data_IF_443306266347
#
_entry.id   IF_443306266347
#
_cell.length_a   1.000
_cell.length_b   1.000
_cell.length_c   1.000
_cell.angle_alpha   90.00
_cell.angle_beta   90.00
_cell.angle_gamma   90.00
#
_symmetry.space_group_name_H-M   'P 1'
#
loop_
_entity.id
_entity.type
_entity.pdbx_description
1 polymer ?
#
# COMPACT_ATOMS: atom_id res chain seq x y z
N UNK A 1 -0.54 1.48 -3.28
CA UNK A 1 -0.02 2.32 -2.45
C UNK A 1 0.02 1.16 -1.59
N UNK A 2 0.67 0.78 -1.17
CA UNK A 2 1.39 -0.04 0.58
C UNK A 2 1.16 0.58 1.41
N UNK A 3 0.11 0.84 2.57
CA UNK A 3 0.56 1.89 3.78
C UNK A 3 0.24 1.09 5.16
N UNK A 4 1.02 1.01 5.90
CA UNK A 4 1.56 1.34 6.91
C UNK A 4 1.06 2.01 7.74
N UNK A 5 -0.28 1.44 8.96
CA UNK A 5 -0.93 2.51 9.95
C UNK A 5 -0.20 2.38 10.94
N UNK A 6 0.24 3.48 11.82
CA UNK A 6 1.31 3.25 12.88
C UNK A 6 0.42 4.31 13.77
N UNK A 7 -0.38 4.64 14.15
CA UNK A 7 -1.25 5.91 14.99
C UNK A 7 -2.64 5.73 16.08
N UNK A 8 -2.42 6.46 16.73
CA UNK A 8 -3.71 6.54 17.72
C UNK A 8 -5.13 7.42 17.15
N UNK A 9 -5.78 7.20 18.48
CA UNK A 9 -7.32 7.80 17.60
C UNK A 9 -7.16 9.12 17.33
N UNK A 10 -6.23 10.23 16.90
CA UNK A 10 -6.37 11.37 16.36
C UNK A 10 -5.21 11.92 15.72
N UNK A 11 -4.85 11.16 15.32
CA UNK A 11 -3.98 11.38 14.36
C UNK A 11 -2.75 9.88 13.59
N UNK A 12 -3.36 9.75 12.15
CA UNK A 12 -2.65 8.70 11.48
C UNK A 12 -1.63 8.56 11.01
N UNK A 13 -0.47 8.25 10.87
CA UNK A 13 0.45 7.84 10.22
C UNK A 13 0.37 7.16 8.97
N UNK A 14 0.85 7.37 7.35
CA UNK A 14 0.76 6.36 6.57
C UNK A 14 2.14 6.57 5.56
N UNK A 15 2.63 5.37 6.24
CA UNK A 15 4.03 5.44 5.47
C UNK A 15 3.95 4.57 4.07
N UNK A 16 4.21 5.53 2.75
CA UNK A 16 3.81 4.87 0.95
C UNK A 16 5.03 4.33 0.94
N UNK A 17 5.50 3.55 0.51
CA UNK A 17 6.82 3.02 -0.46
C UNK A 17 5.82 2.98 -1.70
N UNK A 18 6.58 3.75 -2.45
CA UNK A 18 6.52 3.38 -3.90
C UNK A 18 7.10 1.93 -4.42
N UNK A 19 6.28 1.32 -5.42
CA UNK A 19 6.65 0.25 -6.14
C UNK A 19 6.84 0.13 -7.46
N UNK A 20 7.90 -0.10 -7.84
CA UNK A 20 8.73 -0.11 -9.47
C UNK A 20 8.86 -1.75 -9.99
N UNK A 21 8.36 -1.68 -11.21
CA UNK A 21 8.52 -3.27 -12.12
C UNK A 21 10.12 -3.37 -12.05
N UNK A 22 10.79 -4.06 -11.68
CA UNK A 22 11.82 -4.32 -11.35
C UNK A 22 12.35 -5.81 -11.05
N UNK A 23 13.54 -6.48 -10.30
CA UNK A 23 13.89 -7.30 -9.86
C UNK A 23 12.89 -7.98 -8.91
N UNK A 24 12.56 -9.50 -8.73
CA UNK A 24 11.99 -9.87 -7.78
C UNK A 24 12.39 -9.76 -6.03
N UNK A 25 11.00 -9.63 -5.92
CA UNK A 25 11.15 -9.06 -3.91
C UNK A 25 10.92 -10.39 -3.19
N UNK A 26 12.03 -10.91 -2.56
CA UNK A 26 11.83 -12.08 -1.31
C UNK A 26 10.80 -11.29 0.17
N UNK A 27 10.70 -10.44 0.37
CA UNK A 27 10.13 -9.77 1.40
C UNK A 27 8.53 -9.87 0.91
N UNK A 28 8.40 -9.34 -0.61
CA UNK A 28 6.87 -9.61 -1.08
C UNK A 28 6.57 -10.92 -1.49
N UNK A 29 7.54 -11.42 -1.62
CA UNK A 29 6.95 -13.21 -1.96
C UNK A 29 6.01 -13.87 -1.05
N UNK A 30 6.54 -13.60 0.25
CA UNK A 30 5.58 -13.71 1.53
C UNK A 30 4.18 -13.71 1.71
N UNK A 31 4.20 -12.40 1.32
CA UNK A 31 2.57 -12.09 0.98
C UNK A 31 2.30 -12.87 -0.61
N UNK A 32 2.67 -12.31 -1.59
CA UNK A 32 1.93 -13.22 -2.82
C UNK A 32 1.46 -14.46 -3.01
N UNK A 33 2.12 -15.35 -1.61
CA UNK A 33 2.47 -16.95 -1.40
C UNK A 33 1.20 -17.42 -0.78
N UNK A 34 0.11 -16.12 0.02
CA UNK A 34 -1.10 -16.50 0.53
C UNK A 34 -1.94 -15.65 0.11
N UNK A 35 -2.02 -14.56 -1.39
CA UNK A 35 -3.40 -14.19 -1.87
C UNK A 35 -4.04 -15.38 -2.56
N UNK A 36 -3.77 -16.47 -2.85
CA UNK A 36 -4.77 -17.20 -3.10
C UNK A 36 -5.83 -17.93 -2.62
N UNK A 37 -5.05 -18.20 -0.61
CA UNK A 37 -6.14 -18.00 0.01
C UNK A 37 -6.81 -17.01 0.28
N UNK A 38 -7.04 -15.76 0.15
CA UNK A 38 -7.64 -14.86 0.38
C UNK A 38 -8.17 -14.24 -1.02
N UNK A 39 -8.22 -15.31 -2.15
CA UNK A 39 -8.65 -14.51 -2.89
C UNK A 39 -10.11 -13.52 -3.13
N UNK A 40 -11.15 -14.47 -2.37
CA UNK A 40 -12.18 -13.71 -2.92
C UNK A 40 -12.61 -12.44 -1.42
N UNK A 41 -13.67 -11.88 -1.38
CA UNK A 41 -13.40 -10.46 -0.48
C UNK A 41 -14.36 -11.27 0.64
N UNK A 42 -13.98 -10.94 2.13
CA UNK A 42 -14.52 -11.38 2.66
C UNK A 42 -13.02 -12.40 3.74
N UNK A 43 -12.17 -13.13 2.80
CA UNK A 43 -11.73 -14.09 2.90
C UNK A 43 -10.40 -13.92 4.14
N UNK A 44 -10.00 -14.38 5.24
CA UNK A 44 -8.49 -14.09 5.96
C UNK A 44 -7.77 -15.22 6.20
N UNK A 45 -6.52 -15.16 6.34
CA UNK A 45 -5.96 -16.18 6.90
C UNK A 45 -4.97 -15.59 7.75
N UNK A 46 -4.22 -16.48 8.29
CA UNK A 46 -3.53 -15.98 9.57
C UNK A 46 -2.07 -16.26 8.72
N UNK A 47 -1.73 -14.62 8.79
CA UNK A 47 -0.19 -14.41 8.43
C UNK A 47 0.96 -13.96 9.88
N UNK A 48 1.83 -14.44 9.90
CA UNK A 48 2.60 -14.28 11.35
C UNK A 48 3.85 -14.60 10.36
N UNK A 49 4.62 -14.39 11.98
CA UNK A 49 6.21 -14.46 11.65
C UNK A 49 6.71 -13.30 10.33
N UNK A 50 6.03 -12.40 9.94
CA UNK A 50 6.10 -11.38 8.83
C UNK A 50 6.81 -10.01 9.60
N UNK A 51 7.75 -9.14 8.93
CA UNK A 51 8.64 -8.18 9.51
C UNK A 51 8.50 -6.93 8.46
N UNK A 52 7.03 -6.30 8.96
CA UNK A 52 6.90 -5.45 8.14
C UNK A 52 7.86 -3.85 7.21
N UNK A 53 9.16 -3.75 8.39
CA UNK A 53 10.32 -3.09 8.34
C UNK A 53 10.87 -3.42 7.02
N UNK A 54 10.75 -4.85 6.75
CA UNK A 54 11.98 -5.59 5.43
C UNK A 54 11.06 -5.45 4.13
N UNK A 55 10.12 -4.34 4.15
CA UNK A 55 9.35 -3.86 2.82
C UNK A 55 9.76 -2.12 2.54
N UNK A 56 10.82 -1.63 3.99
CA UNK A 56 11.25 -0.51 3.70
C UNK A 56 12.74 -0.55 2.69
N UNK A 57 12.79 0.77 1.65
CA UNK A 57 13.92 0.43 1.14
C UNK A 57 15.12 1.24 1.75
N UNK A 58 16.18 0.97 1.20
CA UNK A 58 17.45 0.73 2.41
C UNK A 58 17.30 2.56 2.80
N UNK A 59 17.21 3.48 1.54
CA UNK A 59 17.21 4.90 2.10
C UNK A 59 15.59 5.49 2.80
N UNK A 60 15.36 5.91 3.58
CA UNK A 60 14.39 6.73 4.20
C UNK A 60 13.85 7.91 4.31
N UNK A 61 14.62 8.45 3.12
CA UNK A 61 14.41 9.84 2.76
C UNK A 61 12.92 10.29 1.63
N UNK A 62 12.10 11.09 2.83
CA UNK A 62 10.63 11.13 2.23
C UNK A 62 10.09 12.44 1.92
N UNK A 63 8.80 12.64 1.89
CA UNK A 63 8.03 13.46 1.62
C UNK A 63 6.67 13.85 2.69
N UNK A 64 6.50 14.66 3.63
CA UNK A 64 5.58 14.97 4.24
C UNK A 64 4.68 16.23 4.20
N UNK A 65 3.18 15.56 3.96
CA UNK A 65 1.66 16.66 4.18
C UNK A 65 1.05 16.31 4.36
N UNK A 66 0.29 16.86 5.28
CA UNK A 66 -1.07 16.75 5.84
C UNK A 66 -2.32 16.26 4.96
N UNK A 67 -2.89 16.11 4.74
CA UNK A 67 -3.81 15.14 3.85
C UNK A 67 -4.90 14.34 4.04
N UNK A 68 -5.47 12.79 3.50
CA UNK A 68 -6.58 12.34 3.86
C UNK A 68 -6.54 11.14 3.48
N UNK A 69 -7.49 10.16 4.52
CA UNK A 69 -7.56 9.22 3.67
C UNK A 69 -7.70 9.01 1.89
N UNK A 70 -7.24 7.68 1.00
CA UNK A 70 -7.47 7.47 0.03
C UNK A 70 -8.78 6.55 -0.71
N UNK A 71 -9.39 6.40 0.74
CA UNK A 71 -10.54 5.48 0.38
C UNK A 71 -11.54 6.29 1.60
N UNK A 72 -12.71 6.09 1.25
CA UNK A 72 -14.03 6.51 2.22
C UNK A 72 -13.60 6.18 3.30
N UNK A 73 -14.56 6.84 4.11
CA UNK A 73 -14.82 7.92 3.92
C UNK A 73 -14.15 9.16 3.48
N UNK A 74 -12.58 9.05 3.07
CA UNK A 74 -11.60 10.28 3.07
C UNK A 74 -11.42 11.40 3.68
N UNK A 75 -11.76 11.16 5.30
CA UNK A 75 -11.54 11.96 6.32
C UNK A 75 -9.43 12.69 6.54
N UNK A 76 -9.74 14.14 6.20
CA UNK A 76 -8.57 14.69 6.77
C UNK A 76 -8.00 14.24 7.97
N UNK A 77 -7.43 13.68 8.47
CA UNK A 77 -6.84 13.44 9.86
C UNK A 77 -5.30 12.67 9.70
N UNK A 78 -4.83 12.84 8.52
CA UNK A 78 -3.94 11.97 7.73
C UNK A 78 -2.21 12.88 7.91
N UNK A 79 -1.37 12.60 8.49
CA UNK A 79 -0.42 13.08 7.61
C UNK A 79 0.30 12.01 7.14
N UNK A 80 1.19 12.48 5.85
CA UNK A 80 1.22 11.41 4.99
C UNK A 80 3.19 11.78 5.13
N UNK A 81 3.78 10.77 5.01
CA UNK A 81 4.97 10.29 4.37
C UNK A 81 5.12 9.42 3.54
N UNK A 82 5.65 9.62 2.42
CA UNK A 82 6.30 9.07 1.38
C UNK A 82 7.38 9.00 0.89
N UNK A 83 7.94 7.24 1.38
CA UNK A 83 9.29 7.98 1.04
C UNK A 83 9.70 7.85 -0.45
N UNK A 84 10.86 8.48 -1.03
CA UNK A 84 11.57 8.74 -2.26
C UNK A 84 11.67 7.67 -2.93
N UNK A 85 12.72 6.36 -2.38
CA UNK A 85 13.10 5.31 -2.75
C UNK A 85 11.78 4.15 -3.06
N UNK A 86 11.49 3.68 -4.43
CA UNK A 86 10.43 2.69 -4.30
C UNK A 86 11.30 1.66 -4.13
N UNK A 87 10.40 0.13 -3.43
CA UNK A 87 10.64 -0.70 -3.65
C UNK A 87 10.20 -1.88 -4.87
N UNK A 88 11.49 -2.79 -5.03
CA UNK A 88 11.02 -3.16 -6.66
C UNK A 88 10.20 -4.55 -6.57
N UNK A 89 9.36 -4.73 -7.30
CA UNK A 89 8.10 -6.24 -7.48
C UNK A 89 8.65 -6.38 -9.10
N UNK A 90 8.70 -7.73 -8.99
CA UNK A 90 8.75 -8.70 -10.49
C UNK A 90 7.43 -8.12 -11.04
N UNK A 91 7.37 -8.10 -12.38
CA UNK A 91 6.03 -8.63 -12.84
C UNK A 91 5.31 -9.79 -12.63
N UNK A 92 5.62 -11.03 -12.42
CA UNK A 92 4.88 -12.07 -12.09
C UNK A 92 4.33 -11.96 -10.77
N UNK A 93 5.32 -11.84 -9.74
CA UNK A 93 4.55 -11.24 -8.57
C UNK A 93 3.66 -9.72 -8.57
N UNK A 94 3.60 -8.80 -9.27
CA UNK A 94 2.65 -7.74 -9.52
C UNK A 94 1.36 -8.51 -9.93
N UNK A 95 1.47 -9.34 -10.75
CA UNK A 95 0.43 -10.24 -11.66
C UNK A 95 -0.51 -11.07 -10.61
N UNK A 96 0.38 -11.70 -9.38
CA UNK A 96 -0.52 -12.33 -8.18
C UNK A 96 -1.27 -11.08 -7.88
N UNK A 97 -1.21 -9.87 -7.78
CA UNK A 97 -2.22 -8.88 -6.93
C UNK A 97 -3.68 -8.52 -7.44
N UNK A 98 -3.11 -9.04 -9.08
CA UNK A 98 -4.33 -8.90 -9.65
C UNK A 98 -5.23 -9.87 -10.23
N UNK A 99 -4.54 -11.29 -9.82
CA UNK A 99 -5.92 -12.00 -9.69
C UNK A 99 -6.79 -12.40 -8.16
N UNK A 100 -6.55 -11.33 -7.27
CA UNK A 100 -7.47 -10.81 -6.01
C UNK A 100 -8.99 -10.77 -6.98
N UNK A 101 -10.25 -10.83 -6.36
CA UNK A 101 -11.16 -10.36 -6.46
C UNK A 101 -11.61 -9.27 -5.49
N UNK A 102 -12.65 -8.53 -6.21
CA UNK A 102 -13.34 -7.19 -5.36
C UNK A 102 -14.69 -8.23 -4.84
N UNK A 103 -15.23 -8.81 -5.36
CA UNK A 103 -16.74 -9.87 -5.38
C UNK A 103 -16.05 -11.09 -3.93
N UNK A 104 -17.22 -11.29 -3.27
CA UNK A 104 -17.22 -12.57 -2.13
C UNK A 104 -16.98 -13.46 -2.68
N UNK A 105 -17.93 -14.60 -2.18
CA UNK A 105 -18.36 -15.99 -2.10
C UNK A 105 -19.89 -16.20 -2.96
N UNK A 106 -19.93 -16.84 -4.01
CA UNK A 106 -21.35 -16.75 -4.44
C UNK A 106 -21.60 -15.40 -5.36
N UNK A 107 -20.86 -14.04 -5.25
CA UNK A 107 -21.13 -12.76 -5.95
C UNK A 107 -20.23 -13.65 -7.74
N UNK A 108 -20.77 -12.50 -8.45
CA UNK A 108 -20.23 -12.54 -10.23
C UNK A 108 -19.26 -12.04 -9.87
N UNK A 109 -17.99 -13.08 -10.43
CA UNK A 109 -16.87 -12.80 -10.46
C UNK A 109 -15.69 -11.36 -11.06
N UNK A 110 -15.45 -10.60 -10.15
CA UNK A 110 -14.80 -9.46 -10.89
C UNK A 110 -13.73 -9.29 -10.41
N UNK A 111 -12.48 -8.91 -11.29
CA UNK A 111 -10.93 -8.96 -10.68
C UNK A 111 -10.87 -7.65 -9.91
N UNK A 112 -9.98 -7.49 -9.03
CA UNK A 112 -9.06 -6.49 -8.07
C UNK A 112 -7.90 -5.46 -9.25
N UNK A 113 -8.25 -5.60 -10.60
CA UNK A 113 -7.17 -4.90 -11.08
C UNK A 113 -6.64 -3.46 -10.92
N UNK A 114 -7.27 -2.32 -10.40
CA UNK A 114 -7.15 -1.03 -10.03
C UNK A 114 -8.08 -0.57 -9.07
N UNK A 115 -7.16 -0.06 -7.50
CA UNK A 115 -7.54 0.23 -6.35
C UNK A 115 -6.98 1.21 -6.12
N UNK A 116 -6.45 2.20 -7.23
CA UNK A 116 -5.63 3.65 -6.71
C UNK A 116 -6.65 4.66 -6.59
N UNK A 117 -6.51 5.62 -6.20
CA UNK A 117 -7.22 7.21 -6.63
C UNK A 117 -6.56 7.62 -7.00
N UNK A 118 -6.90 8.96 -8.08
CA UNK A 118 -5.79 9.84 -8.74
C UNK A 118 -5.39 10.76 -7.92
N UNK A 119 -4.41 11.35 -8.39
CA UNK A 119 -4.29 12.51 -7.16
C UNK A 119 -5.07 13.46 -7.40
N UNK A 120 -4.93 14.41 -5.87
CA UNK A 120 -5.58 15.23 -5.73
C UNK A 120 -5.71 16.43 -5.76
N UNK A 121 -6.05 18.29 -5.99
CA UNK A 121 -5.44 19.38 -6.10
C UNK A 121 -4.91 19.74 -4.96
N UNK A 122 -3.72 20.31 -4.31
CA UNK A 122 -2.93 20.39 -3.31
C UNK A 122 -3.41 21.46 -2.63
N UNK A 123 -4.40 22.61 -3.07
CA UNK A 123 -5.29 23.68 -2.48
C UNK A 123 -4.76 24.79 -1.44
N UNK A 124 -2.88 24.87 -1.74
CA UNK A 124 -2.28 25.45 -1.30
C UNK A 124 -1.45 25.07 -0.06
N UNK A 125 -1.61 23.51 -0.37
CA UNK A 125 -0.77 22.75 1.06
C UNK A 125 0.76 22.83 0.59
N UNK A 126 1.85 22.59 1.36
CA UNK A 126 3.23 22.44 1.48
C UNK A 126 3.84 21.12 1.19
N UNK A 127 4.32 20.72 0.57
CA UNK A 127 5.21 19.57 0.81
C UNK A 127 6.41 19.71 1.44
N UNK A 128 6.59 19.35 2.22
CA UNK A 128 8.00 19.15 3.19
C UNK A 128 8.82 17.84 2.89
N UNK A 129 10.40 17.99 2.50
CA UNK A 129 11.18 16.96 2.14
C UNK A 129 12.02 16.38 3.05
N UNK A 130 12.59 15.53 3.40
CA UNK A 130 13.35 15.47 4.90
C UNK A 130 15.21 15.32 4.47
N UNK A 131 15.19 15.49 3.09
CA UNK A 131 16.56 15.41 2.44
C UNK A 131 16.79 17.04 1.52
N UNK A 132 17.87 17.89 1.44
CA UNK A 132 18.13 18.53 0.64
C UNK A 132 19.26 18.40 -0.68
#
# INVERSE_FOLDING_TARGET
MVGVDLGSESHVWFNSAGVRVGEHNSQLQKITDILELIKEKGKQTRFTNFDPLSLLPPSWDYWTYPGSLTVPPLLESVTWIVLKQPISISSQQLATFRTLMCTGEGEAAAFLLSNHRPPQPLKGRTVRASFH
#
